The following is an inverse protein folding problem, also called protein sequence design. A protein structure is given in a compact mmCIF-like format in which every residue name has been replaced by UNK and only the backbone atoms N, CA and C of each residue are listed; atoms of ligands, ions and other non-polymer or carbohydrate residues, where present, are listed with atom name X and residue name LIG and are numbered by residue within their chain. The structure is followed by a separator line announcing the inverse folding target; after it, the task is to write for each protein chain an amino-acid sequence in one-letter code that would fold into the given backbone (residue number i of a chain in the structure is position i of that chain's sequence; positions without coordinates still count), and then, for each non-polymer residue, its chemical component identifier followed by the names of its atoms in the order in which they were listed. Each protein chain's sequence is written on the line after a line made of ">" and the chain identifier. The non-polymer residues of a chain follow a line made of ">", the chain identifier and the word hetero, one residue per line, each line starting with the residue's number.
data_IF_034115062410
#
_entry.id   IF_034115062410
#
_cell.length_a   1.000
_cell.length_b   1.000
_cell.length_c   1.000
_cell.angle_alpha   90.00
_cell.angle_beta   90.00
_cell.angle_gamma   90.00
#
_symmetry.space_group_name_H-M   'P 1'
#
loop_
_entity.id
_entity.type
_entity.pdbx_description
1 polymer ?
#
# COMPACT_ATOMS: atom_id res chain seq x y z
N UNK A 1 16.49 5.50 72.32
CA UNK A 1 16.22 4.26 71.57
C UNK A 1 16.60 4.66 70.24
N UNK A 2 16.90 4.43 69.00
CA UNK A 2 16.71 4.41 67.78
C UNK A 2 16.50 5.48 67.10
N UNK A 3 17.31 5.81 66.16
CA UNK A 3 17.90 5.62 65.10
C UNK A 3 18.07 6.45 63.64
N UNK A 4 19.14 6.17 62.99
CA UNK A 4 20.30 6.39 61.74
C UNK A 4 19.05 6.88 60.61
N UNK A 5 19.38 7.83 59.76
CA UNK A 5 19.88 7.41 58.70
C UNK A 5 19.92 8.52 57.62
N UNK A 6 21.07 8.63 57.32
CA UNK A 6 21.96 9.02 56.46
C UNK A 6 21.55 8.57 55.20
N UNK A 7 21.27 9.28 54.14
CA UNK A 7 21.20 8.61 52.57
C UNK A 7 21.63 10.23 51.43
N UNK A 8 22.79 10.61 50.86
CA UNK A 8 22.82 10.79 49.26
C UNK A 8 22.06 11.68 48.63
N UNK A 9 22.24 12.59 48.33
CA UNK A 9 21.76 12.89 46.96
C UNK A 9 23.14 13.19 46.21
N UNK A 10 22.77 12.07 44.89
CA UNK A 10 23.86 11.63 43.90
C UNK A 10 22.86 12.33 42.63
N UNK A 11 22.91 13.50 41.89
CA UNK A 11 22.11 14.30 40.98
C UNK A 11 22.63 13.27 39.60
N UNK A 12 22.13 12.83 38.30
CA UNK A 12 22.34 12.50 37.24
C UNK A 12 21.77 13.61 36.15
N UNK A 13 22.66 14.04 35.27
CA UNK A 13 23.04 15.32 34.74
C UNK A 13 22.03 14.47 33.41
N UNK A 14 20.98 15.34 32.53
CA UNK A 14 20.15 14.54 31.64
C UNK A 14 21.03 14.68 30.45
N UNK A 15 21.83 13.94 29.60
CA UNK A 15 22.60 14.67 27.93
C UNK A 15 21.62 14.18 27.37
N UNK A 16 20.92 15.14 27.11
CA UNK A 16 19.97 14.86 25.56
C UNK A 16 20.74 15.39 24.12
N UNK A 17 20.67 13.51 23.84
CA UNK A 17 21.23 13.55 22.53
C UNK A 17 20.43 13.84 21.87
N UNK A 18 20.20 15.07 20.62
CA UNK A 18 19.54 15.46 19.77
C UNK A 18 19.51 14.38 18.38
N UNK A 19 18.49 13.51 18.12
CA UNK A 19 18.55 12.73 17.42
C UNK A 19 17.25 13.43 16.33
N UNK A 20 18.05 13.78 15.00
CA UNK A 20 17.05 14.36 14.05
C UNK A 20 16.56 13.49 13.73
N UNK A 21 14.56 13.69 13.28
CA UNK A 21 14.27 12.81 12.33
C UNK A 21 14.63 12.56 10.41
N UNK A 22 15.20 11.35 10.92
CA UNK A 22 15.23 10.66 9.21
C UNK A 22 13.98 10.02 8.92
N UNK A 23 13.35 10.64 8.22
CA UNK A 23 11.97 10.19 7.57
C UNK A 23 12.19 8.48 6.54
N UNK A 24 11.90 7.34 6.89
CA UNK A 24 12.45 6.23 6.67
C UNK A 24 11.04 5.78 5.59
N UNK A 25 10.64 5.77 4.54
CA UNK A 25 9.58 5.14 3.87
C UNK A 25 9.55 3.70 4.37
N UNK A 26 8.16 3.25 4.33
CA UNK A 26 7.98 1.69 4.87
C UNK A 26 7.12 1.42 3.77
N UNK A 27 8.01 0.01 3.43
CA UNK A 27 7.22 -0.47 2.67
C UNK A 27 6.33 -1.73 2.95
N UNK A 28 4.62 -1.05 3.61
CA UNK A 28 3.95 -2.46 3.94
C UNK A 28 3.66 -3.69 2.45
N UNK A 29 3.91 -5.32 3.55
CA UNK A 29 3.10 -6.11 2.40
C UNK A 29 4.00 -7.25 2.60
N UNK A 30 4.31 -8.42 3.81
CA UNK A 30 4.08 -9.19 4.08
C UNK A 30 4.31 -10.11 5.44
N UNK A 31 3.44 -10.57 6.46
CA UNK A 31 3.19 -11.24 7.53
C UNK A 31 4.48 -10.89 8.56
N UNK A 32 4.08 -10.70 10.19
CA UNK A 32 5.12 -10.13 11.41
C UNK A 32 6.52 -10.65 11.15
N UNK A 33 6.96 -11.89 10.51
CA UNK A 33 8.23 -12.40 10.33
C UNK A 33 9.18 -11.28 9.29
N UNK A 34 8.54 -11.52 7.99
CA UNK A 34 9.29 -10.31 6.77
C UNK A 34 9.79 -9.14 7.59
N UNK A 35 8.47 -8.45 7.94
CA UNK A 35 8.84 -6.71 8.39
C UNK A 35 10.35 -6.91 9.47
N UNK A 36 10.77 -7.34 10.43
CA UNK A 36 11.92 -7.72 11.53
C UNK A 36 13.23 -7.38 10.36
N UNK A 37 13.18 -8.56 9.30
CA UNK A 37 14.32 -9.35 8.31
C UNK A 37 14.54 -8.01 7.41
N UNK A 38 13.32 -7.20 7.09
CA UNK A 38 13.52 -6.15 5.78
C UNK A 38 13.86 -4.75 6.32
N UNK A 39 13.67 -4.93 7.90
CA UNK A 39 13.56 -3.81 8.52
C UNK A 39 15.58 -3.40 8.65
N UNK A 40 15.83 -5.07 9.19
CA UNK A 40 17.51 -5.32 9.26
C UNK A 40 17.93 -5.10 8.16
N UNK A 41 17.67 -5.88 7.11
CA UNK A 41 18.52 -5.56 5.75
C UNK A 41 18.19 -3.94 5.81
N UNK A 42 17.27 -2.72 5.26
CA UNK A 42 17.49 -2.25 5.73
C UNK A 42 18.37 -0.93 5.95
N UNK A 43 19.12 -1.70 7.69
CA UNK A 43 19.80 -0.59 8.34
C UNK A 43 21.17 -1.56 8.12
N UNK A 44 21.11 -2.69 7.38
CA UNK A 44 22.70 -2.98 7.24
C UNK A 44 22.74 -2.08 6.06
N UNK A 45 21.69 -2.10 5.25
CA UNK A 45 21.80 -0.97 3.80
C UNK A 45 22.13 0.33 3.94
N UNK A 46 21.79 0.65 5.07
CA UNK A 46 21.97 2.40 5.17
C UNK A 46 23.56 2.40 5.90
N UNK A 47 23.84 1.57 6.31
CA UNK A 47 25.29 1.74 7.36
C UNK A 47 25.54 1.51 8.80
N UNK A 48 24.19 1.03 9.18
CA UNK A 48 24.13 1.09 10.43
C UNK A 48 24.89 0.26 11.38
N UNK A 49 25.62 1.05 12.34
CA UNK A 49 26.49 0.28 12.99
C UNK A 49 25.49 -0.22 14.21
N UNK A 50 26.17 -1.89 15.10
CA UNK A 50 24.99 -2.39 15.76
C UNK A 50 24.39 -1.33 16.65
N UNK A 51 25.14 -0.49 17.22
CA UNK A 51 24.61 0.42 18.75
C UNK A 51 23.65 0.97 18.32
N UNK A 52 23.66 1.76 17.15
CA UNK A 52 22.58 2.94 16.43
C UNK A 52 20.97 1.35 16.34
N UNK A 53 21.62 0.32 15.49
CA UNK A 53 20.71 -1.16 15.16
C UNK A 53 19.89 -0.98 16.81
N UNK A 54 20.36 -1.41 17.69
CA UNK A 54 19.72 -2.05 18.93
C UNK A 54 18.93 -0.63 19.44
N UNK A 55 19.45 0.40 19.88
CA UNK A 55 18.70 1.80 20.16
C UNK A 55 17.57 1.87 19.40
N UNK A 56 17.51 1.64 18.12
CA UNK A 56 16.47 2.09 17.13
C UNK A 56 15.37 0.70 17.35
N UNK A 57 15.81 -0.19 17.82
CA UNK A 57 14.69 -1.10 17.84
C UNK A 57 14.54 -1.23 19.29
N UNK A 58 14.91 -0.76 20.68
CA UNK A 58 14.47 -0.17 21.52
C UNK A 58 13.80 1.27 21.42
N UNK A 59 13.80 1.78 21.15
CA UNK A 59 12.98 2.80 21.13
C UNK A 59 11.37 2.81 20.12
N UNK A 60 11.39 1.76 19.17
CA UNK A 60 10.43 1.23 18.60
C UNK A 60 9.56 -0.07 19.30
N UNK A 61 10.11 -0.75 20.08
CA UNK A 61 9.40 -1.64 21.22
C UNK A 61 9.10 -0.47 22.34
N UNK A 62 9.90 0.14 22.83
CA UNK A 62 9.30 1.50 23.74
C UNK A 62 7.97 2.07 23.18
N UNK A 63 8.03 2.59 21.96
CA UNK A 63 7.17 3.38 21.37
C UNK A 63 5.44 2.46 21.08
N UNK A 64 5.95 1.29 20.70
CA UNK A 64 4.84 0.00 20.89
C UNK A 64 4.27 0.04 21.47
N UNK A 65 5.19 -0.37 23.22
CA UNK A 65 4.48 -0.21 24.72
C UNK A 65 3.46 0.64 24.94
N UNK A 66 4.10 1.88 24.52
CA UNK A 66 3.38 3.13 24.85
C UNK A 66 2.33 3.44 24.25
N UNK A 67 2.27 2.84 22.89
CA UNK A 67 1.22 2.86 22.30
C UNK A 67 0.20 2.00 22.63
N UNK A 68 0.17 0.73 22.97
CA UNK A 68 -0.57 -0.63 23.49
C UNK A 68 -1.06 0.48 25.01
N UNK A 69 -0.18 1.02 25.68
CA UNK A 69 -1.11 1.10 27.04
C UNK A 69 -2.01 2.12 26.76
N UNK A 70 -1.47 3.14 25.75
CA UNK A 70 -2.23 4.20 25.32
C UNK A 70 -3.88 3.67 24.63
N UNK A 71 -3.81 2.97 23.97
CA UNK A 71 -5.06 2.17 23.27
C UNK A 71 -5.74 1.45 23.96
N UNK A 72 -5.25 0.77 25.47
CA UNK A 72 -5.89 0.63 26.62
C UNK A 72 -6.47 1.74 27.73
N UNK A 73 -5.86 2.62 27.64
CA UNK A 73 -6.50 3.60 28.40
C UNK A 73 -7.63 4.41 28.43
N UNK A 74 -7.36 4.53 26.33
CA UNK A 74 -8.56 5.16 25.82
C UNK A 74 -9.64 3.78 25.85
N UNK A 75 -9.75 2.93 25.43
CA UNK A 75 -10.55 1.71 25.45
C UNK A 75 -11.29 1.78 27.17
N UNK A 76 -10.58 1.82 28.14
CA UNK A 76 -10.84 1.61 29.61
C UNK A 76 -12.00 3.77 29.39
N UNK A 77 -11.42 4.38 29.24
CA UNK A 77 -11.82 5.57 29.19
C UNK A 77 -13.37 5.83 28.16
N UNK A 78 -13.60 4.72 27.34
CA UNK A 78 -14.55 4.38 25.99
C UNK A 78 -15.39 3.75 27.02
N UNK A 79 -15.08 2.27 28.25
CA UNK A 79 -15.97 1.91 28.58
C UNK A 79 -16.55 2.67 29.89
N UNK A 80 -16.12 3.95 30.28
CA UNK A 80 -16.15 4.30 31.36
C UNK A 80 -17.67 5.52 31.16
N UNK A 81 -17.10 5.61 29.98
CA UNK A 81 -17.80 7.05 29.21
C UNK A 81 -19.10 6.33 28.19
N UNK A 82 -19.34 5.00 27.65
CA UNK A 82 -20.21 4.62 27.20
C UNK A 82 -20.67 3.22 27.77
N UNK A 83 -21.81 2.97 27.92
CA UNK A 83 -22.48 1.82 27.74
C UNK A 83 -22.39 0.73 26.91
N UNK A 84 -23.08 -0.49 27.07
CA UNK A 84 -22.44 -1.90 25.82
C UNK A 84 -23.16 -1.11 24.72
N UNK A 85 -24.42 -0.54 24.74
CA UNK A 85 -25.27 -0.40 23.84
C UNK A 85 -25.52 0.76 22.52
N UNK A 86 -24.44 1.90 23.39
CA UNK A 86 -23.54 3.03 22.71
C UNK A 86 -22.38 2.64 22.33
N UNK A 87 -21.67 1.47 22.58
CA UNK A 87 -20.83 1.20 22.18
C UNK A 87 -21.23 0.50 21.13
N UNK A 88 -21.90 -0.23 21.14
CA UNK A 88 -22.43 -1.49 19.46
C UNK A 88 -23.05 -0.53 18.37
N UNK A 89 -23.95 0.63 19.17
CA UNK A 89 -24.53 1.73 18.24
C UNK A 89 -22.83 2.82 17.67
N UNK A 90 -21.85 3.05 18.44
CA UNK A 90 -20.98 3.84 17.51
C UNK A 90 -20.02 2.81 16.45
N UNK A 91 -19.84 1.05 17.10
CA UNK A 91 -19.35 0.47 16.11
C UNK A 91 -20.07 0.56 15.23
N UNK A 92 -21.38 0.03 15.30
CA UNK A 92 -21.99 -0.06 13.26
C UNK A 92 -22.06 1.00 12.71
N UNK A 93 -22.60 2.75 13.41
CA UNK A 93 -22.57 3.58 12.62
C UNK A 93 -20.45 4.03 11.96
N UNK A 94 -19.88 3.65 12.49
CA UNK A 94 -18.62 3.32 11.92
C UNK A 94 -18.15 2.37 10.77
N UNK A 95 -19.04 1.24 11.11
CA UNK A 95 -18.79 0.22 9.75
C UNK A 95 -19.80 0.68 8.49
N UNK A 96 -20.70 1.01 8.96
CA UNK A 96 -21.76 2.06 8.06
C UNK A 96 -21.18 2.73 7.24
N UNK A 97 -20.38 4.15 7.94
CA UNK A 97 -19.51 5.39 7.31
C UNK A 97 -18.70 4.52 6.37
N UNK A 98 -17.82 3.54 7.20
CA UNK A 98 -16.90 2.76 5.94
C UNK A 98 -17.11 2.24 4.77
N UNK A 99 -18.56 1.50 4.77
CA UNK A 99 -18.91 0.73 3.84
C UNK A 99 -19.54 1.51 2.56
N UNK A 100 -20.19 3.04 3.38
CA UNK A 100 -20.64 3.82 2.61
C UNK A 100 -19.58 4.52 2.12
N UNK A 101 -18.49 5.25 2.48
CA UNK A 101 -17.40 5.57 1.74
C UNK A 101 -16.46 4.26 1.14
N UNK A 102 -16.22 3.32 1.24
CA UNK A 102 -15.95 2.00 -0.16
C UNK A 102 -16.66 2.12 -0.89
N UNK A 103 -17.89 2.14 -0.85
CA UNK A 103 -19.72 2.17 -1.75
C UNK A 103 -19.14 3.93 -2.76
N UNK A 104 -18.60 4.69 -2.22
CA UNK A 104 -18.50 5.98 -3.19
C UNK A 104 -17.02 6.12 -3.41
N UNK A 105 -16.11 5.16 -2.97
CA UNK A 105 -15.07 5.25 -3.31
C UNK A 105 -14.48 4.30 -4.83
N UNK A 106 -15.79 3.25 -4.17
CA UNK A 106 -15.74 2.14 -5.49
C UNK A 106 -16.57 2.65 -6.80
N UNK A 107 -17.80 3.83 -6.07
CA UNK A 107 -18.65 4.07 -7.41
C UNK A 107 -18.24 5.17 -8.38
N UNK A 108 -17.33 6.27 -7.80
CA UNK A 108 -16.77 7.21 -8.58
C UNK A 108 -15.43 6.55 -9.45
N UNK A 109 -14.50 5.80 -8.97
CA UNK A 109 -13.39 4.81 -9.68
C UNK A 109 -14.34 3.89 -10.94
N UNK A 110 -15.11 3.45 -10.66
CA UNK A 110 -15.66 1.85 -10.97
C UNK A 110 -16.26 2.60 -12.49
N UNK A 111 -16.69 3.34 -12.63
CA UNK A 111 -17.68 4.21 -13.29
C UNK A 111 -17.28 5.04 -14.46
N UNK A 112 -16.40 5.55 -14.39
CA UNK A 112 -15.51 6.23 -14.95
C UNK A 112 -14.69 5.88 -16.25
N UNK A 113 -14.13 4.83 -16.06
CA UNK A 113 -13.14 4.43 -16.81
C UNK A 113 -13.83 3.58 -18.07
N UNK A 114 -14.94 2.82 -17.58
CA UNK A 114 -15.10 2.21 -18.80
C UNK A 114 -16.19 3.51 -19.92
N UNK A 115 -16.52 4.41 -19.56
CA UNK A 115 -17.47 5.36 -20.19
C UNK A 115 -15.84 6.28 -20.85
N UNK A 116 -14.82 6.60 -20.32
CA UNK A 116 -13.58 7.08 -21.15
C UNK A 116 -13.50 6.32 -22.03
N UNK A 117 -13.10 5.03 -21.79
CA UNK A 117 -12.75 4.33 -22.82
C UNK A 117 -13.61 4.33 -23.83
N UNK A 118 -14.74 4.36 -23.57
CA UNK A 118 -15.96 4.37 -24.62
C UNK A 118 -15.61 5.83 -25.13
N UNK A 119 -15.22 6.99 -24.66
CA UNK A 119 -15.25 7.86 -25.51
C UNK A 119 -13.87 8.25 -25.85
N UNK A 120 -12.70 7.36 -25.63
CA UNK A 120 -11.73 7.02 -26.87
C UNK A 120 -11.70 6.27 -27.82
N UNK A 121 -12.08 5.04 -28.19
CA UNK A 121 -12.67 4.18 -28.94
C UNK A 121 -13.55 5.06 -29.57
N UNK A 122 -14.57 5.93 -29.32
CA UNK A 122 -15.38 6.11 -30.21
C UNK A 122 -14.58 7.44 -31.17
N UNK A 123 -13.51 7.95 -30.76
CA UNK A 123 -12.97 9.27 -31.37
C UNK A 123 -11.89 8.27 -32.61
N UNK A 124 -11.88 7.17 -32.46
CA UNK A 124 -11.06 6.68 -33.24
C UNK A 124 -11.86 6.63 -34.77
N UNK A 125 -13.31 6.75 -34.90
CA UNK A 125 -14.06 6.33 -35.92
C UNK A 125 -14.07 4.75 -36.22
N UNK A 126 -13.83 3.93 -35.63
CA UNK A 126 -13.91 2.20 -36.10
C UNK A 126 -14.89 1.58 -36.73
N UNK A 127 -14.63 0.65 -37.19
CA UNK A 127 -15.60 -0.20 -37.92
C UNK A 127 -16.68 -0.57 -37.58
N UNK A 128 -17.89 -0.97 -37.52
CA UNK A 128 -19.02 -1.84 -36.67
C UNK A 128 -17.93 -3.18 -36.39
N UNK A 129 -17.37 -3.94 -37.65
CA UNK A 129 -16.73 -5.32 -37.21
C UNK A 129 -15.47 -4.81 -36.27
N UNK A 130 -15.11 -3.88 -36.31
CA UNK A 130 -13.67 -3.33 -35.93
C UNK A 130 -13.99 -3.75 -33.86
N UNK A 131 -15.12 -2.53 -33.93
CA UNK A 131 -15.79 -2.73 -32.17
C UNK A 131 -16.20 -3.83 -31.79
N UNK A 132 -16.91 -4.79 -32.35
CA UNK A 132 -17.63 -6.37 -32.33
C UNK A 132 -16.36 -6.96 -31.97
N UNK A 133 -15.40 -6.85 -32.70
CA UNK A 133 -14.01 -7.99 -33.02
C UNK A 133 -13.32 -7.00 -30.99
N UNK A 134 -13.11 -5.47 -31.32
CA UNK A 134 -12.71 -5.22 -29.78
C UNK A 134 -13.75 -5.62 -28.46
N UNK A 135 -14.95 -5.52 -28.50
CA UNK A 135 -15.57 -6.41 -27.60
C UNK A 135 -15.79 -7.42 -27.00
N UNK A 136 -15.71 -8.50 -28.21
CA UNK A 136 -15.39 -9.97 -27.95
C UNK A 136 -14.17 -10.15 -27.02
N UNK A 137 -13.21 -9.43 -27.93
CA UNK A 137 -11.72 -9.43 -27.13
C UNK A 137 -11.07 -9.11 -25.62
N UNK A 138 -12.22 -8.05 -25.46
CA UNK A 138 -12.33 -7.31 -24.18
C UNK A 138 -13.00 -8.51 -22.83
N UNK A 139 -14.51 -9.70 -23.60
CA UNK A 139 -14.76 -10.07 -22.94
C UNK A 139 -14.40 -11.32 -22.97
N UNK A 140 -13.51 -11.77 -23.38
CA UNK A 140 -12.48 -12.86 -23.75
C UNK A 140 -11.37 -12.68 -22.76
N UNK A 141 -10.32 -11.44 -22.87
CA UNK A 141 -9.97 -10.99 -21.30
C UNK A 141 -10.57 -11.45 -20.08
N UNK A 142 -11.85 -10.86 -19.74
CA UNK A 142 -12.38 -11.08 -18.80
C UNK A 142 -12.87 -12.67 -18.10
N UNK A 143 -12.79 -13.31 -19.12
CA UNK A 143 -13.32 -14.85 -18.80
C UNK A 143 -11.55 -15.45 -18.53
N UNK A 144 -10.71 -15.25 -18.89
CA UNK A 144 -9.22 -15.66 -18.71
C UNK A 144 -9.11 -15.52 -17.72
N UNK A 145 -9.50 -13.95 -17.31
CA UNK A 145 -8.68 -13.89 -16.08
C UNK A 145 -9.46 -14.52 -14.69
N UNK A 146 -10.83 -14.75 -14.86
CA UNK A 146 -11.82 -15.21 -14.01
C UNK A 146 -11.72 -16.90 -13.93
N UNK A 147 -10.72 -17.47 -15.10
CA UNK A 147 -10.77 -18.75 -15.11
C UNK A 147 -9.35 -18.55 -14.60
N UNK A 148 -8.33 -17.99 -14.64
CA UNK A 148 -7.25 -18.33 -14.34
C UNK A 148 -7.06 -18.06 -12.71
N UNK A 149 -8.03 -17.31 -12.09
CA UNK A 149 -8.47 -16.72 -10.43
C UNK A 149 -8.83 -17.93 -10.40
N UNK A 150 -9.47 -18.63 -11.04
CA UNK A 150 -9.89 -20.10 -10.13
C UNK A 150 -9.13 -21.08 -10.49
N UNK A 151 -8.15 -21.05 -10.58
CA UNK A 151 -7.02 -22.10 -11.10
C UNK A 151 -6.14 -21.82 -9.60
N UNK A 152 -5.55 -23.30 -9.21
CA UNK A 152 -4.66 -23.22 -7.82
C UNK A 152 -3.16 -23.40 -8.56
N UNK A 153 -2.25 -22.78 -8.31
CA UNK A 153 -0.92 -23.05 -8.87
C UNK A 153 0.49 -23.58 -7.56
N UNK A 154 1.22 -23.96 -7.59
CA UNK A 154 2.08 -24.73 -7.27
C UNK A 154 3.27 -23.32 -6.28
N UNK A 155 3.34 -22.35 -7.18
CA UNK A 155 4.16 -21.50 -6.95
C UNK A 155 3.87 -19.76 -6.98
N UNK A 156 4.34 -19.23 -6.68
CA UNK A 156 3.99 -17.71 -7.03
C UNK A 156 4.39 -17.30 -8.17
N UNK A 157 5.59 -18.03 -8.37
CA UNK A 157 5.98 -17.85 -9.81
C UNK A 157 5.50 -18.10 -10.84
N UNK A 158 4.91 -19.32 -11.22
CA UNK A 158 4.18 -20.06 -11.58
C UNK A 158 2.46 -19.02 -12.17
N UNK A 159 2.28 -18.69 -10.76
CA UNK A 159 1.27 -17.65 -10.92
C UNK A 159 1.18 -16.65 -12.06
N UNK A 160 2.41 -15.90 -11.32
CA UNK A 160 2.85 -15.33 -11.86
C UNK A 160 3.15 -14.70 -13.44
N UNK A 161 3.84 -16.02 -13.91
CA UNK A 161 3.98 -16.44 -15.46
C UNK A 161 2.35 -16.46 -15.83
N UNK A 162 1.91 -16.98 -15.37
CA UNK A 162 0.51 -17.34 -16.34
C UNK A 162 -0.36 -16.12 -16.08
N UNK A 163 -0.04 -15.26 -15.73
CA UNK A 163 -0.83 -13.51 -15.39
C UNK A 163 0.02 -12.84 -16.41
N UNK A 164 1.23 -13.28 -16.78
CA UNK A 164 2.27 -12.51 -17.46
C UNK A 164 1.95 -12.71 -19.00
N UNK A 165 1.78 -14.06 -19.49
CA UNK A 165 1.58 -15.48 -20.64
C UNK A 165 0.14 -14.62 -21.25
N UNK A 166 -1.09 -14.49 -20.21
CA UNK A 166 -1.96 -14.06 -20.54
C UNK A 166 -2.71 -12.48 -20.87
N UNK A 167 -1.54 -11.50 -20.20
CA UNK A 167 -1.70 -10.49 -20.69
C UNK A 167 -0.46 -10.08 -22.59
N UNK A 168 0.80 -10.78 -22.53
CA UNK A 168 1.22 -10.85 -23.96
C UNK A 168 0.38 -11.76 -24.73
N UNK A 169 -0.65 -12.57 -24.42
CA UNK A 169 -1.16 -12.82 -25.41
C UNK A 169 -2.34 -11.40 -25.66
N UNK A 170 -3.29 -11.38 -25.14
CA UNK A 170 -4.40 -10.36 -25.23
C UNK A 170 -3.69 -8.74 -25.78
N UNK A 171 -2.16 -8.32 -25.46
CA UNK A 171 -1.62 -7.72 -25.55
C UNK A 171 -1.37 -7.96 -27.47
N UNK A 172 -0.72 -9.25 -28.40
CA UNK A 172 -0.72 -9.49 -29.45
C UNK A 172 -2.19 -9.40 -30.19
N UNK A 173 -3.49 -9.78 -29.45
CA UNK A 173 -4.56 -9.52 -29.89
C UNK A 173 -5.17 -8.47 -30.27
N UNK A 174 -4.68 -7.14 -29.15
CA UNK A 174 -5.20 -6.05 -29.30
C UNK A 174 -4.35 -5.36 -30.58
N UNK A 175 -2.87 -5.64 -30.78
CA UNK A 175 -2.23 -5.28 -32.27
C UNK A 175 -2.70 -6.35 -33.26
N UNK A 176 -3.37 -6.88 -33.42
CA UNK A 176 -3.95 -7.11 -34.41
C UNK A 176 -5.35 -6.23 -34.98
N UNK A 177 -5.69 -5.46 -34.56
CA UNK A 177 -7.27 -4.70 -34.25
C UNK A 177 -6.86 -3.23 -34.36
N UNK A 178 -6.14 -2.86 -33.48
CA UNK A 178 -5.42 -1.03 -33.16
C UNK A 178 -4.26 -1.49 -33.58
N UNK A 179 -3.77 0.01 -33.58
CA UNK A 179 -2.42 0.92 -34.41
C UNK A 179 -1.88 0.62 -32.46
N UNK A 180 -0.47 0.20 -32.54
CA UNK A 180 0.47 1.09 -31.57
C UNK A 180 0.21 2.32 -30.63
N UNK A 181 -0.28 3.15 -31.52
CA UNK A 181 -0.62 4.69 -31.43
C UNK A 181 -2.04 4.20 -29.60
N UNK A 182 -3.01 3.80 -30.74
CA UNK A 182 -4.16 3.61 -29.96
C UNK A 182 -4.01 2.64 -28.67
N UNK A 183 -2.90 1.68 -29.17
CA UNK A 183 -2.73 0.78 -28.03
C UNK A 183 -1.91 1.54 -26.73
N UNK A 184 -1.18 2.49 -26.87
CA UNK A 184 -0.58 3.08 -26.10
C UNK A 184 -1.36 4.46 -25.59
N UNK A 185 -2.48 5.21 -25.74
CA UNK A 185 -3.42 6.02 -25.82
C UNK A 185 -4.17 5.17 -24.81
N UNK A 186 -4.73 4.21 -25.12
CA UNK A 186 -5.23 3.19 -23.69
C UNK A 186 -4.67 3.06 -22.66
N UNK A 187 -3.17 2.77 -22.75
CA UNK A 187 -2.63 2.44 -21.57
C UNK A 187 -2.40 3.74 -20.90
N UNK A 188 -2.04 4.65 -21.72
CA UNK A 188 -1.78 6.12 -21.21
C UNK A 188 -3.23 6.69 -20.35
N UNK A 189 -4.21 6.70 -20.56
CA UNK A 189 -5.17 6.56 -20.29
C UNK A 189 -5.73 5.55 -18.69
N UNK A 190 -5.33 4.36 -19.23
CA UNK A 190 -5.39 3.58 -17.88
C UNK A 190 -4.50 3.88 -16.50
N UNK A 191 -3.23 4.92 -16.88
CA UNK A 191 -2.29 4.86 -15.49
C UNK A 191 -3.28 5.82 -14.70
N UNK A 192 -2.80 5.67 -13.68
CA UNK A 192 -3.54 6.26 -12.80
C UNK A 192 -2.73 7.74 -12.16
N UNK A 193 -3.51 8.95 -13.18
CA UNK A 193 -3.46 10.43 -13.13
C UNK A 193 -3.12 10.44 -11.42
N UNK A 194 -2.12 10.64 -11.40
CA UNK A 194 -2.16 10.99 -9.62
C UNK A 194 -0.97 10.34 -8.97
N UNK A 195 -0.06 9.04 -9.32
CA UNK A 195 1.05 8.78 -8.86
C UNK A 195 2.52 9.73 -9.52
N UNK A 196 2.28 11.08 -8.77
CA UNK A 196 3.91 11.42 -8.34
C UNK A 196 4.66 10.24 -7.91
N UNK A 197 5.10 9.54 -8.81
CA UNK A 197 6.18 8.51 -8.67
C UNK A 197 7.52 9.77 -7.70
N UNK A 198 7.97 9.35 -6.72
CA UNK A 198 9.28 9.86 -6.17
C UNK A 198 10.32 9.99 -7.62
N UNK A 199 10.78 11.09 -8.14
CA UNK A 199 11.58 11.15 -9.35
C UNK A 199 12.75 9.95 -8.57
N UNK A 200 13.23 9.09 -9.65
CA UNK A 200 14.71 9.50 -9.30
C UNK A 200 15.04 10.24 -10.86
N UNK A 201 15.76 10.99 -9.79
CA UNK A 201 16.40 11.93 -10.57
C UNK A 201 18.11 11.81 -11.19
N UNK A 202 18.16 10.84 -11.92
CA UNK A 202 19.58 10.59 -12.21
C UNK A 202 20.53 11.93 -12.33
N UNK A 203 21.49 12.26 -10.93
CA UNK A 203 22.53 12.88 -10.89
C UNK A 203 23.30 12.52 -12.10
N UNK A 204 23.67 12.92 -13.41
CA UNK A 204 24.67 12.96 -14.02
C UNK A 204 25.79 14.02 -13.57
N UNK A 205 26.48 13.67 -12.69
CA UNK A 205 27.60 14.39 -12.76
C UNK A 205 28.91 14.78 -13.34
N UNK A 206 29.07 15.54 -14.24
CA UNK A 206 29.87 16.34 -14.99
C UNK A 206 31.20 15.91 -14.70
N UNK A 207 32.05 15.45 -14.94
CA UNK A 207 33.53 15.83 -14.43
C UNK A 207 33.94 17.04 -15.30
N UNK A 208 34.73 17.81 -14.38
CA UNK A 208 35.75 18.80 -14.77
C UNK A 208 35.91 19.54 -13.18
#
# INVERSE_FOLDING_TARGET
>A
MKGFMTRTLLMPALLAVAIAPLSLAATAGQGDKDWSEQRQALFERAGLDEETRSALEEAHAEHHQALRELHQQHRERMDQLLDEEEREALREAKREMRQAQRGEYRGQGYHSMPQRLGTLVDSWELSDEEREALTELRHSLYADMQELRGQSFESREERREAWQALRDEHQDALGELLSEEQIEAIKAMMQPRGYKGHGKRHGDKAND
#
